data_IF_483285987321
#
_entry.id   IF_483285987321
#
_cell.length_a   1.000
_cell.length_b   1.000
_cell.length_c   1.000
_cell.angle_alpha   90.00
_cell.angle_beta   90.00
_cell.angle_gamma   90.00
#
_symmetry.space_group_name_H-M   'P 1'
#
loop_
_entity.id
_entity.type
_entity.pdbx_description
1 polymer ?
#
# COMPACT_ATOMS: atom_id res chain seq x y z
N UNK A 1 39.20 5.10 29.38
CA UNK A 1 38.16 4.61 29.52
C UNK A 1 36.85 5.11 28.44
N UNK A 2 36.63 4.58 26.97
CA UNK A 2 35.85 4.55 26.06
C UNK A 2 34.41 4.09 26.52
N UNK A 3 33.38 4.87 27.02
CA UNK A 3 32.49 3.77 27.38
C UNK A 3 31.86 3.05 26.37
N UNK A 4 30.84 1.89 27.07
CA UNK A 4 30.51 0.82 26.26
C UNK A 4 28.91 1.16 25.41
N UNK A 5 29.10 2.58 25.38
CA UNK A 5 27.58 2.92 24.46
C UNK A 5 27.91 4.47 24.73
N UNK A 6 27.18 4.86 23.60
CA UNK A 6 27.35 6.57 23.08
C UNK A 6 26.00 6.87 24.21
N UNK A 7 26.27 8.39 24.85
CA UNK A 7 25.20 8.76 25.71
C UNK A 7 25.30 10.15 25.69
N UNK A 8 24.17 10.65 25.17
CA UNK A 8 23.56 12.03 24.71
C UNK A 8 22.83 12.76 25.30
N UNK A 9 22.78 13.89 25.97
CA UNK A 9 22.14 14.64 27.05
C UNK A 9 20.66 15.11 26.37
N UNK A 10 19.37 14.52 27.23
CA UNK A 10 18.45 14.58 26.68
C UNK A 10 17.80 16.07 27.49
N UNK A 11 17.65 17.24 26.79
CA UNK A 11 16.99 18.66 27.19
C UNK A 11 15.64 18.55 27.55
N UNK A 12 15.11 18.45 28.91
CA UNK A 12 13.35 18.26 29.06
C UNK A 12 13.75 19.92 29.63
N UNK A 13 12.35 20.33 28.89
CA UNK A 13 11.49 21.84 29.17
C UNK A 13 11.04 21.84 30.57
N UNK A 14 11.28 23.07 30.91
CA UNK A 14 10.72 23.52 32.42
C UNK A 14 8.85 23.33 31.76
N UNK A 15 8.35 22.31 32.45
CA UNK A 15 6.85 22.34 32.64
C UNK A 15 6.51 22.19 33.51
N UNK A 16 5.07 22.64 33.29
CA UNK A 16 4.24 23.36 34.64
C UNK A 16 4.34 21.74 35.29
N UNK A 17 4.12 21.49 36.63
CA UNK A 17 4.11 20.23 37.76
C UNK A 17 2.21 20.85 38.37
N UNK A 18 1.77 19.05 38.02
CA UNK A 18 0.06 19.55 37.87
C UNK A 18 0.25 19.38 39.71
N UNK A 19 -0.82 18.42 40.15
CA UNK A 19 -0.86 17.86 41.53
C UNK A 19 -0.34 16.32 41.53
N UNK A 20 -0.02 15.61 42.94
CA UNK A 20 0.01 13.83 42.56
C UNK A 20 -0.77 13.30 41.54
N UNK A 21 -1.87 13.49 42.27
CA UNK A 21 -3.24 12.60 41.49
C UNK A 21 -3.43 13.06 40.03
N UNK A 22 -3.18 14.14 39.66
CA UNK A 22 -3.21 14.36 38.16
C UNK A 22 -1.62 13.96 37.58
N UNK A 23 -0.92 13.85 38.06
CA UNK A 23 0.50 13.11 37.52
C UNK A 23 -0.13 11.60 37.18
N UNK A 24 -0.10 10.98 38.39
CA UNK A 24 -0.54 9.38 38.32
C UNK A 24 -1.44 9.01 37.13
N UNK A 25 -2.55 9.70 36.94
CA UNK A 25 -3.63 9.82 35.82
C UNK A 25 -3.11 9.87 34.69
N UNK A 26 -1.89 10.58 34.69
CA UNK A 26 -1.53 11.41 33.74
C UNK A 26 -0.56 10.19 32.73
N UNK A 27 0.34 9.12 33.80
CA UNK A 27 1.30 8.52 33.73
C UNK A 27 0.55 7.41 32.99
N UNK A 28 -0.34 6.89 33.05
CA UNK A 28 -1.29 6.02 32.51
C UNK A 28 -1.97 6.53 30.98
N UNK A 29 -2.50 7.91 31.02
CA UNK A 29 -2.36 8.35 29.85
C UNK A 29 -1.76 7.92 28.20
N UNK A 30 -0.56 8.90 29.23
CA UNK A 30 0.33 8.89 28.34
C UNK A 30 1.33 7.63 27.81
N UNK A 31 0.97 6.71 28.70
CA UNK A 31 1.44 5.08 28.12
C UNK A 31 0.68 4.85 26.81
N UNK A 32 -0.46 5.09 27.10
CA UNK A 32 -1.78 4.57 25.87
C UNK A 32 -1.67 5.41 24.70
N UNK A 33 -0.80 7.20 25.18
CA UNK A 33 -1.20 7.90 23.60
C UNK A 33 0.83 7.17 23.13
N UNK A 34 1.20 7.01 24.03
CA UNK A 34 2.85 6.62 23.18
C UNK A 34 2.82 5.64 22.25
N UNK A 35 2.38 4.66 22.90
CA UNK A 35 1.64 3.33 22.03
C UNK A 35 1.13 3.59 20.62
N UNK A 36 0.28 4.70 21.14
CA UNK A 36 -1.18 4.74 20.23
C UNK A 36 -0.04 5.54 18.50
N UNK A 37 1.02 6.63 19.56
CA UNK A 37 1.52 7.65 18.61
C UNK A 37 2.60 6.53 17.48
N UNK A 38 3.53 5.76 18.41
CA UNK A 38 4.27 4.56 17.82
C UNK A 38 3.45 3.85 16.81
N UNK A 39 2.12 3.53 16.53
CA UNK A 39 1.73 2.48 15.92
C UNK A 39 0.91 3.20 14.82
N UNK A 40 0.80 4.42 14.78
CA UNK A 40 0.51 5.23 13.59
C UNK A 40 1.53 5.90 12.79
N UNK A 41 2.91 6.40 13.71
CA UNK A 41 4.00 6.06 13.07
C UNK A 41 4.28 5.11 12.22
N UNK A 42 4.83 4.18 12.49
CA UNK A 42 4.61 2.41 12.06
C UNK A 42 3.94 2.64 11.01
N UNK A 43 2.33 2.34 10.89
CA UNK A 43 1.71 2.68 9.60
C UNK A 43 2.23 3.84 8.73
N UNK A 44 2.55 4.86 9.03
CA UNK A 44 2.99 5.83 7.81
C UNK A 44 4.26 4.91 7.60
N UNK A 45 5.08 4.52 7.91
CA UNK A 45 6.74 3.89 7.69
C UNK A 45 6.45 2.74 6.72
N UNK A 46 5.43 2.03 6.99
CA UNK A 46 5.07 0.70 6.14
C UNK A 46 4.09 1.14 5.02
N UNK A 47 3.29 2.09 5.02
CA UNK A 47 2.59 2.26 3.86
C UNK A 47 3.14 3.54 2.40
N UNK A 48 4.15 3.92 3.10
CA UNK A 48 5.22 4.97 2.33
C UNK A 48 6.57 3.75 1.83
N UNK A 49 6.46 2.72 2.41
CA UNK A 49 6.93 1.66 1.57
C UNK A 49 6.37 0.97 0.81
N UNK A 50 5.20 0.52 0.94
CA UNK A 50 4.02 0.13 -0.74
C UNK A 50 3.68 0.82 -1.35
N UNK A 51 3.49 2.48 -0.76
CA UNK A 51 3.34 3.46 -1.97
C UNK A 51 4.93 3.31 -3.29
N UNK A 52 5.99 2.89 -2.46
CA UNK A 52 7.64 3.61 -3.31
C UNK A 52 7.84 1.50 -3.16
N UNK A 53 6.75 0.34 -3.62
CA UNK A 53 7.52 -0.58 -3.50
C UNK A 53 8.25 -0.95 -4.86
N UNK A 54 8.11 0.17 -5.93
CA UNK A 54 8.83 -0.06 -7.13
C UNK A 54 10.47 0.96 -7.27
N UNK A 55 10.57 1.30 -5.32
CA UNK A 55 11.55 2.21 -5.40
C UNK A 55 11.94 2.46 -3.99
N UNK A 56 12.27 0.70 -3.54
CA UNK A 56 12.43 1.02 -2.48
C UNK A 56 13.72 1.25 -1.70
N UNK A 57 14.48 1.68 -2.19
CA UNK A 57 15.68 2.60 -2.17
C UNK A 57 15.68 3.90 -1.57
N UNK A 58 14.68 4.37 -1.83
CA UNK A 58 13.84 5.70 -1.92
C UNK A 58 13.22 5.93 -0.26
N UNK A 59 12.94 4.25 0.01
CA UNK A 59 12.13 5.02 1.36
C UNK A 59 13.00 5.47 2.23
N UNK A 60 14.22 5.16 2.46
CA UNK A 60 14.60 5.87 3.88
C UNK A 60 15.06 7.34 3.38
N UNK A 61 15.11 7.70 2.19
CA UNK A 61 14.89 9.23 1.94
C UNK A 61 14.07 9.92 2.40
N UNK A 62 12.52 9.20 2.60
CA UNK A 62 11.25 9.93 2.62
C UNK A 62 10.59 9.47 4.17
N UNK A 63 11.76 8.93 5.21
CA UNK A 63 11.41 8.86 6.25
C UNK A 63 12.63 9.66 7.39
N UNK A 64 12.08 10.92 7.48
CA UNK A 64 13.13 11.68 7.85
C UNK A 64 12.25 12.41 9.09
N UNK A 65 12.76 13.04 10.20
CA UNK A 65 12.25 13.92 10.77
C UNK A 65 12.79 15.31 10.77
N UNK A 66 11.99 16.42 10.44
CA UNK A 66 12.40 17.76 10.20
C UNK A 66 13.77 17.62 9.04
N UNK A 67 13.61 16.94 8.20
CA UNK A 67 14.90 16.58 6.82
C UNK A 67 16.34 16.22 7.53
N UNK A 68 15.92 15.37 8.84
CA UNK A 68 17.09 15.00 9.24
C UNK A 68 17.02 13.34 9.43
N UNK A 69 17.61 12.98 9.39
CA UNK A 69 18.20 10.95 10.07
C UNK A 69 16.90 11.05 11.25
N UNK A 70 16.47 9.77 11.48
CA UNK A 70 15.95 9.91 12.85
C UNK A 70 16.93 9.91 14.34
N UNK A 71 17.80 8.76 13.65
CA UNK A 71 19.04 8.82 15.51
C UNK A 71 19.72 10.33 15.37
N UNK A 72 19.86 11.26 14.63
CA UNK A 72 20.54 12.44 14.00
C UNK A 72 19.38 13.43 15.01
N UNK A 73 17.98 13.20 14.64
CA UNK A 73 16.76 14.12 15.00
C UNK A 73 16.52 13.94 16.93
N UNK A 74 16.69 12.69 17.19
CA UNK A 74 16.62 12.14 18.51
C UNK A 74 17.66 12.40 19.22
N UNK A 75 19.03 12.62 18.74
CA UNK A 75 20.47 12.57 19.66
C UNK A 75 20.46 14.13 19.71
N UNK A 76 19.93 14.88 19.01
CA UNK A 76 19.56 16.65 19.15
C UNK A 76 18.34 16.90 19.24
N UNK A 77 17.38 16.51 19.95
CA UNK A 77 16.26 16.65 20.02
C UNK A 77 16.18 17.98 21.24
N UNK A 78 15.36 18.91 20.40
CA UNK A 78 14.95 20.27 21.39
C UNK A 78 13.47 20.15 21.72
N UNK A 79 12.90 20.61 22.75
CA UNK A 79 11.58 20.95 22.42
C UNK A 79 11.21 21.71 22.17
N UNK A 80 9.92 21.56 20.69
CA UNK A 80 9.17 22.48 20.11
C UNK A 80 7.99 23.38 21.02
N UNK A 81 8.80 24.23 21.05
CA UNK A 81 7.90 25.23 22.08
C UNK A 81 6.63 26.10 21.31
N UNK A 82 7.03 26.21 19.99
CA UNK A 82 6.25 26.75 19.39
C UNK A 82 4.75 26.14 19.27
N UNK A 83 4.82 24.97 19.09
CA UNK A 83 3.78 23.48 18.88
C UNK A 83 3.14 22.88 19.80
N UNK A 84 4.07 22.84 20.80
CA UNK A 84 3.48 22.29 22.60
C UNK A 84 4.37 23.27 23.28
N UNK A 85 3.38 24.61 23.76
CA UNK A 85 4.23 25.39 24.52
C UNK A 85 4.15 25.43 26.04
N UNK A 86 5.20 25.19 26.72
CA UNK A 86 5.42 25.40 27.97
C UNK A 86 5.10 25.07 29.27
N UNK A 87 3.99 26.61 28.70
CA UNK A 87 2.92 27.07 30.09
C UNK A 87 1.89 26.46 29.86
N UNK A 88 1.63 25.78 29.28
CA UNK A 88 0.22 25.13 29.15
C UNK A 88 0.51 23.69 30.20
N UNK A 89 -0.84 23.05 30.65
CA UNK A 89 -0.84 22.00 31.55
C UNK A 89 -0.22 20.83 30.51
N UNK A 90 0.12 19.78 31.20
CA UNK A 90 0.46 18.63 31.35
C UNK A 90 -0.37 17.65 30.24
N UNK A 91 -2.07 17.86 30.65
CA UNK A 91 -3.09 17.54 30.34
C UNK A 91 -3.21 18.25 29.00
N UNK A 92 -3.23 19.58 28.69
CA UNK A 92 -3.55 20.02 27.33
C UNK A 92 -2.43 19.60 26.27
N UNK A 93 -1.04 19.39 26.64
CA UNK A 93 -0.04 19.17 25.88
C UNK A 93 -0.65 17.84 25.29
N UNK A 94 -0.96 16.39 26.02
CA UNK A 94 -1.20 15.30 25.41
C UNK A 94 -2.42 15.20 24.74
N UNK A 95 -3.14 16.48 24.77
CA UNK A 95 -4.49 16.66 24.24
C UNK A 95 -4.12 17.02 22.86
N UNK A 96 -3.16 17.79 22.57
CA UNK A 96 -2.50 18.59 21.46
C UNK A 96 -2.16 17.69 20.60
N UNK A 97 -1.18 16.79 20.92
CA UNK A 97 -0.99 15.43 20.63
C UNK A 97 -1.71 14.41 19.95
N UNK A 98 -2.50 14.16 20.91
CA UNK A 98 -3.84 13.21 20.33
C UNK A 98 -4.65 13.38 19.43
N UNK A 99 -4.99 14.65 19.29
CA UNK A 99 -5.97 15.34 18.12
C UNK A 99 -5.18 15.69 16.94
N UNK A 100 -3.67 15.87 16.91
CA UNK A 100 -3.15 15.82 15.99
C UNK A 100 -2.91 14.64 15.14
N UNK A 101 -2.16 13.12 15.80
CA UNK A 101 -2.17 12.13 15.82
C UNK A 101 -3.50 11.08 14.85
N UNK A 102 -4.58 11.55 15.56
CA UNK A 102 -6.31 11.01 15.31
C UNK A 102 -6.30 11.36 13.79
N UNK A 103 -6.03 12.90 13.57
CA UNK A 103 -6.30 13.47 12.54
C UNK A 103 -5.36 13.18 11.50
N UNK A 104 -4.05 12.32 11.48
CA UNK A 104 -3.36 12.03 10.78
C UNK A 104 -3.41 10.58 10.63
N UNK A 105 -4.17 10.02 11.05
CA UNK A 105 -4.75 8.40 11.27
C UNK A 105 -6.20 8.33 9.90
N UNK A 106 -7.19 9.31 10.60
CA UNK A 106 -7.84 9.12 9.81
C UNK A 106 -7.48 9.44 8.42
N UNK A 107 -6.78 10.73 7.90
CA UNK A 107 -6.76 11.50 7.00
C UNK A 107 -5.92 9.90 5.94
N UNK A 108 -4.76 9.32 6.45
CA UNK A 108 -3.90 7.68 5.79
C UNK A 108 -4.72 7.28 5.80
N UNK A 109 -6.01 6.82 6.51
CA UNK A 109 -7.04 5.54 6.00
C UNK A 109 -7.92 6.10 4.93
N UNK A 110 -8.04 7.55 4.70
CA UNK A 110 -8.79 8.07 3.27
C UNK A 110 -8.30 7.51 2.14
N UNK A 111 -6.70 8.35 2.40
CA UNK A 111 -5.96 8.49 1.48
C UNK A 111 -5.19 7.07 0.65
N UNK A 112 -4.62 6.63 2.02
CA UNK A 112 -4.39 4.66 0.93
C UNK A 112 -5.56 4.39 0.78
N UNK A 113 -7.20 4.03 1.17
CA UNK A 113 -8.12 3.61 0.30
C UNK A 113 -8.35 4.23 -0.97
N UNK A 114 -8.17 5.69 -0.81
CA UNK A 114 -8.36 6.12 -2.75
C UNK A 114 -7.52 5.50 -3.34
N UNK A 115 -6.01 5.76 -2.77
CA UNK A 115 -5.13 5.10 -4.10
C UNK A 115 -5.20 4.14 -4.09
N UNK A 116 -5.29 2.62 -3.07
CA UNK A 116 -5.38 1.42 -3.39
C UNK A 116 -6.67 0.99 -4.22
N UNK A 117 -7.48 1.98 -3.83
CA UNK A 117 -8.96 1.19 -4.87
C UNK A 117 -8.57 1.62 -6.11
N UNK A 118 -7.94 2.37 -6.88
CA UNK A 118 -7.20 2.51 -7.88
C UNK A 118 -6.04 1.76 -8.62
N UNK A 119 -5.26 1.70 -7.74
CA UNK A 119 -4.22 0.17 -7.72
C UNK A 119 -5.10 -1.36 -8.05
N UNK A 120 -5.46 -1.58 -7.39
CA UNK A 120 -6.91 -2.98 -7.07
C UNK A 120 -7.59 -2.87 -8.61
N UNK A 121 -8.23 -1.82 -9.42
CA UNK A 121 -8.66 -1.97 -10.13
C UNK A 121 -8.00 -2.12 -11.28
N UNK A 122 -6.83 -0.87 -11.70
CA UNK A 122 -6.05 -1.38 -12.86
C UNK A 122 -5.32 -3.10 -12.48
N UNK A 123 -4.68 -3.76 -11.80
CA UNK A 123 -4.28 -5.15 -11.34
C UNK A 123 -5.09 -5.72 -11.63
N UNK A 124 -6.68 -6.01 -11.34
CA UNK A 124 -7.93 -6.35 -11.97
C UNK A 124 -7.90 -6.55 -13.37
N UNK A 125 -8.04 -5.54 -14.12
CA UNK A 125 -7.53 -5.09 -15.27
C UNK A 125 -6.74 -5.77 -16.67
N UNK A 126 -5.57 -5.58 -16.21
CA UNK A 126 -4.27 -6.28 -16.14
C UNK A 126 -4.34 -7.55 -15.80
N UNK A 127 -4.53 -8.47 -14.47
CA UNK A 127 -4.87 -10.18 -14.54
C UNK A 127 -5.82 -10.45 -15.94
N UNK A 128 -6.95 -9.19 -16.20
CA UNK A 128 -7.72 -9.94 -17.05
C UNK A 128 -7.31 -10.09 -18.34
N UNK A 129 -6.53 -9.34 -18.79
CA UNK A 129 -5.37 -9.15 -20.05
C UNK A 129 -4.51 -10.27 -20.65
N UNK A 130 -4.05 -10.36 -19.26
CA UNK A 130 -2.77 -11.41 -19.28
C UNK A 130 -2.97 -12.62 -19.43
N UNK A 131 -4.46 -13.23 -19.07
CA UNK A 131 -4.73 -14.82 -19.14
C UNK A 131 -4.37 -15.32 -19.95
N UNK A 132 -4.12 -16.99 -20.37
CA UNK A 132 -4.62 -17.81 -21.22
C UNK A 132 -6.05 -17.52 -22.15
N UNK A 133 -5.97 -17.43 -23.57
CA UNK A 133 -6.69 -17.82 -24.45
C UNK A 133 -8.51 -18.06 -23.73
N UNK A 134 -8.37 -19.32 -23.01
CA UNK A 134 -9.61 -19.80 -22.73
C UNK A 134 -10.45 -18.71 -21.43
N UNK A 135 -9.79 -17.72 -20.72
CA UNK A 135 -10.30 -17.05 -19.71
C UNK A 135 -9.95 -15.13 -20.24
N UNK A 136 -8.88 -14.95 -20.56
CA UNK A 136 -8.41 -13.33 -20.71
C UNK A 136 -9.53 -12.86 -21.50
N UNK A 137 -9.59 -11.96 -21.81
CA UNK A 137 -10.55 -10.19 -22.40
C UNK A 137 -9.77 -10.43 -24.00
N UNK A 138 -10.33 -11.03 -25.28
CA UNK A 138 -10.43 -10.66 -26.55
C UNK A 138 -9.74 -9.58 -27.16
N UNK A 139 -10.67 -8.67 -26.47
CA UNK A 139 -11.00 -7.38 -27.39
C UNK A 139 -9.52 -6.01 -27.94
N UNK A 140 -8.34 -6.81 -27.46
CA UNK A 140 -6.85 -6.37 -27.60
C UNK A 140 -6.63 -7.21 -28.36
N UNK A 141 -6.74 -8.35 -28.88
CA UNK A 141 -6.50 -9.48 -29.64
C UNK A 141 -7.17 -9.69 -31.09
N UNK A 142 -8.22 -9.23 -30.93
CA UNK A 142 -9.08 -9.14 -32.58
C UNK A 142 -9.10 -7.74 -32.80
N UNK A 143 -9.61 -7.64 -34.63
CA UNK A 143 -9.37 -6.28 -35.61
C UNK A 143 -10.79 -5.94 -35.71
N UNK A 144 -11.54 -5.03 -36.12
CA UNK A 144 -12.64 -5.19 -37.03
C UNK A 144 -13.21 -5.71 -38.05
N UNK A 145 -11.70 -5.65 -38.97
CA UNK A 145 -11.60 -7.11 -40.14
C UNK A 145 -11.73 -8.35 -39.90
N UNK A 146 -11.96 -8.59 -38.48
CA UNK A 146 -12.02 -10.31 -38.06
C UNK A 146 -13.06 -10.60 -37.80
N UNK A 147 -13.94 -9.77 -38.17
CA UNK A 147 -16.02 -9.67 -38.13
C UNK A 147 -16.48 -9.15 -39.04
N UNK A 148 -17.69 -10.21 -38.93
CA UNK A 148 -18.68 -9.94 -40.07
C UNK A 148 -19.47 -8.62 -39.52
N UNK A 149 -19.88 -7.56 -39.56
CA UNK A 149 -20.46 -6.78 -38.94
C UNK A 149 -22.11 -6.41 -39.60
N UNK A 150 -22.90 -5.79 -38.90
CA UNK A 150 -24.24 -5.48 -39.29
C UNK A 150 -25.05 -6.57 -40.40
N UNK A 151 -24.55 -7.45 -40.13
CA UNK A 151 -25.49 -8.78 -40.77
C UNK A 151 -26.51 -9.23 -40.17
N UNK A 152 -27.76 -9.55 -41.06
CA UNK A 152 -29.06 -9.77 -40.48
C UNK A 152 -29.09 -11.41 -40.26
N UNK A 153 -27.84 -12.42 -41.06
CA UNK A 153 -28.44 -13.66 -40.91
C UNK A 153 -26.53 -14.39 -40.40
N UNK A 154 -25.61 -14.04 -40.58
CA UNK A 154 -24.16 -13.88 -40.20
C UNK A 154 -23.39 -13.47 -39.04
N UNK A 155 -22.67 -14.23 -38.27
CA UNK A 155 -21.91 -14.14 -37.43
C UNK A 155 -20.46 -14.33 -37.40
N UNK A 156 -19.69 -14.03 -36.61
CA UNK A 156 -18.26 -13.96 -36.60
C UNK A 156 -17.89 -14.94 -35.10
N UNK A 157 -17.55 -16.31 -34.78
CA UNK A 157 -17.53 -16.71 -33.63
C UNK A 157 -15.86 -16.39 -33.53
N UNK A 158 -15.83 -16.49 -32.30
CA UNK A 158 -14.05 -16.66 -31.64
C UNK A 158 -13.71 -17.84 -30.94
N UNK A 159 -13.06 -19.13 -31.55
CA UNK A 159 -12.88 -20.49 -31.02
C UNK A 159 -11.34 -20.11 -30.81
N UNK A 160 -10.87 -20.94 -29.62
CA UNK A 160 -9.97 -21.47 -29.05
C UNK A 160 -9.84 -22.75 -29.07
N UNK A 161 -8.68 -22.98 -29.62
CA UNK A 161 -8.05 -24.62 -30.36
C UNK A 161 -6.84 -24.62 -29.65
N UNK A 162 -6.67 -25.87 -29.05
CA UNK A 162 -5.38 -26.21 -28.77
C UNK A 162 -4.59 -26.48 -29.75
N UNK A 163 -3.39 -26.14 -29.44
CA UNK A 163 -2.03 -26.15 -30.69
C UNK A 163 -2.05 -27.83 -31.17
N UNK A 164 -1.92 -28.44 -30.36
CA UNK A 164 -2.23 -30.11 -31.02
C UNK A 164 -3.33 -30.60 -31.91
N UNK A 165 -4.30 -30.03 -31.86
CA UNK A 165 -5.69 -29.99 -32.42
C UNK A 165 -5.67 -29.15 -33.47
N UNK A 166 -4.47 -27.91 -33.88
CA UNK A 166 -4.58 -27.26 -35.09
C UNK A 166 -5.28 -27.54 -36.44
N UNK A 167 -4.44 -28.93 -36.80
CA UNK A 167 -4.42 -29.45 -38.03
C UNK A 167 -5.96 -29.94 -38.12
N UNK A 168 -6.31 -30.56 -36.83
CA UNK A 168 -7.69 -31.12 -37.02
C UNK A 168 -9.19 -30.07 -37.42
N UNK A 169 -8.76 -28.93 -36.61
CA UNK A 169 -9.92 -27.80 -36.25
C UNK A 169 -10.04 -27.27 -38.04
N UNK A 170 -8.76 -27.04 -39.00
CA UNK A 170 -8.31 -26.32 -40.39
C UNK A 170 -9.48 -27.82 -41.17
N UNK A 171 -9.56 -28.60 -41.01
CA UNK A 171 -10.08 -29.95 -41.63
C UNK A 171 -11.69 -30.12 -41.59
N UNK A 172 -12.13 -30.08 -40.53
CA UNK A 172 -13.31 -30.12 -40.04
C UNK A 172 -14.05 -28.75 -39.08
N UNK A 173 -13.95 -27.41 -39.26
CA UNK A 173 -14.27 -26.82 -38.44
C UNK A 173 -15.95 -26.35 -38.93
N UNK A 174 -15.60 -26.34 -40.67
CA UNK A 174 -16.55 -26.15 -41.61
C UNK A 174 -17.62 -27.07 -41.87
N UNK A 175 -17.44 -28.14 -41.48
CA UNK A 175 -18.33 -29.35 -41.38
C UNK A 175 -18.83 -29.95 -39.68
N UNK A 176 -18.63 -29.26 -38.93
CA UNK A 176 -19.39 -28.97 -37.64
C UNK A 176 -20.82 -29.16 -37.70
N UNK A 177 -21.31 -28.25 -38.50
CA UNK A 177 -23.01 -27.69 -38.62
C UNK A 177 -22.89 -27.41 -40.01
N UNK A 178 -24.52 -27.31 -40.60
CA UNK A 178 -24.68 -26.92 -41.92
C UNK A 178 -24.39 -25.07 -41.58
N UNK A 179 -24.85 -24.79 -42.62
CA UNK A 179 -24.15 -23.29 -42.45
C UNK A 179 -23.25 -22.64 -42.03
N UNK A 180 -22.26 -23.22 -42.10
CA UNK A 180 -21.09 -23.06 -41.45
C UNK A 180 -20.30 -22.09 -42.92
N UNK A 181 -19.54 -20.81 -43.38
CA UNK A 181 -18.80 -20.66 -44.24
C UNK A 181 -17.89 -21.18 -44.69
N UNK A 182 -17.34 -21.61 -45.92
CA UNK A 182 -15.87 -22.33 -45.72
C UNK A 182 -14.87 -21.45 -45.95
N UNK A 183 -13.60 -22.00 -45.66
CA UNK A 183 -12.56 -20.93 -45.84
C UNK A 183 -12.63 -19.79 -45.10
N UNK A 184 -13.65 -19.39 -44.23
CA UNK A 184 -14.10 -18.19 -43.12
C UNK A 184 -12.86 -18.40 -42.06
N UNK A 185 -12.09 -19.56 -41.75
CA UNK A 185 -11.44 -19.35 -40.26
C UNK A 185 -10.19 -19.64 -40.26
N UNK A 186 -10.04 -17.99 -39.77
CA UNK A 186 -8.41 -17.49 -39.63
C UNK A 186 -8.03 -17.07 -38.09
N UNK A 187 -6.63 -17.63 -38.21
CA UNK A 187 -5.74 -17.40 -36.99
C UNK A 187 -5.67 -15.91 -36.76
N UNK A 188 -6.29 -15.72 -35.40
CA UNK A 188 -6.37 -13.89 -34.90
C UNK A 188 -5.24 -13.77 -34.10
N UNK A 189 -4.73 -14.96 -33.21
CA UNK A 189 -3.71 -14.73 -32.09
C UNK A 189 -3.12 -16.27 -31.78
N UNK A 190 -2.50 -16.51 -31.36
CA UNK A 190 -1.31 -17.35 -30.38
C UNK A 190 -0.67 -17.54 -29.13
N UNK A 191 -1.37 -18.08 -28.12
CA UNK A 191 -0.58 -18.02 -27.15
C UNK A 191 0.64 -19.54 -26.98
N UNK A 192 1.31 -20.00 -25.89
CA UNK A 192 1.60 -21.43 -25.96
C UNK A 192 1.11 -22.47 -26.02
N UNK A 193 -0.16 -22.72 -25.79
CA UNK A 193 -0.98 -23.70 -25.84
C UNK A 193 -2.15 -23.79 -26.79
N UNK A 194 -2.72 -22.81 -26.98
CA UNK A 194 -3.85 -22.18 -28.08
C UNK A 194 -3.54 -21.38 -29.08
N UNK A 195 -4.59 -21.54 -29.80
CA UNK A 195 -4.15 -20.75 -31.52
C UNK A 195 -5.88 -20.06 -31.19
N UNK A 196 -6.25 -18.77 -31.25
CA UNK A 196 -7.49 -18.28 -31.20
C UNK A 196 -8.16 -17.68 -33.24
N UNK A 197 -9.18 -18.33 -33.27
CA UNK A 197 -9.62 -18.36 -34.49
C UNK A 197 -11.27 -17.83 -34.91
N UNK A 198 -11.00 -17.40 -35.75
CA UNK A 198 -12.59 -16.43 -35.89
C UNK A 198 -13.10 -17.91 -36.79
N UNK A 199 -14.20 -18.07 -37.04
CA UNK A 199 -15.13 -18.46 -37.88
C UNK A 199 -16.80 -17.68 -38.26
N UNK A 200 -16.52 -17.40 -39.45
CA UNK A 200 -18.15 -17.08 -39.92
C UNK A 200 -19.21 -18.30 -39.90
N UNK A 201 -20.67 -17.76 -39.68
CA UNK A 201 -21.62 -19.26 -39.21
C UNK A 201 -23.02 -18.03 -39.68
N UNK A 202 -24.10 -18.99 -40.02
CA UNK A 202 -25.47 -18.24 -39.66
C UNK A 202 -25.61 -18.41 -38.46
N UNK A 203 -26.34 -17.10 -37.88
CA UNK A 203 -26.62 -17.00 -36.54
C UNK A 203 -27.67 -18.28 -36.32
N UNK A 204 -28.28 -18.86 -36.57
CA UNK A 204 -29.04 -19.48 -36.70
C UNK A 204 -28.75 -20.78 -36.03
N UNK A 205 -27.98 -21.26 -36.46
CA UNK A 205 -26.43 -22.62 -35.92
C UNK A 205 -25.82 -22.47 -34.89
N UNK A 206 -25.42 -20.81 -34.10
CA UNK A 206 -24.63 -20.60 -33.22
C UNK A 206 -24.50 -21.75 -31.98
N UNK A 207 -25.71 -22.24 -31.68
CA UNK A 207 -25.45 -23.03 -30.32
C UNK A 207 -25.43 -24.48 -31.06
N UNK A 208 -25.67 -24.98 -32.50
CA UNK A 208 -25.24 -26.40 -32.82
C UNK A 208 -24.13 -26.21 -33.11
N UNK A 209 -22.95 -25.15 -33.86
CA UNK A 209 -21.23 -25.16 -33.85
C UNK A 209 -20.92 -25.05 -32.19
N UNK A 210 -21.63 -24.50 -31.50
CA UNK A 210 -21.28 -24.43 -29.75
C UNK A 210 -20.78 -25.97 -29.30
N UNK A 211 -21.92 -26.65 -29.62
CA UNK A 211 -22.09 -27.81 -29.03
C UNK A 211 -21.20 -28.62 -30.01
N UNK A 212 -21.36 -28.72 -30.86
CA UNK A 212 -20.43 -29.68 -31.83
C UNK A 212 -18.61 -29.80 -31.71
N UNK A 213 -18.32 -28.09 -31.96
CA UNK A 213 -17.17 -27.74 -30.96
C UNK A 213 -16.60 -28.55 -29.51
N UNK A 214 -17.46 -28.25 -28.83
CA UNK A 214 -16.83 -29.12 -27.50
C UNK A 214 -16.91 -30.15 -27.52
N UNK A 215 -17.71 -30.96 -28.18
CA UNK A 215 -17.64 -32.74 -28.76
C UNK A 215 -16.09 -32.33 -29.21
N UNK A 216 -15.30 -31.90 -30.07
CA UNK A 216 -13.83 -31.86 -30.19
C UNK A 216 -12.84 -31.24 -29.51
N UNK A 217 -12.95 -30.55 -28.43
CA UNK A 217 -12.64 -29.84 -27.11
C UNK A 217 -11.82 -28.41 -28.24
N UNK A 218 -12.60 -27.94 -29.28
CA UNK A 218 -12.20 -26.21 -29.65
C UNK A 218 -13.81 -25.81 -28.39
N UNK A 219 -12.69 -24.52 -27.50
CA UNK A 219 -14.03 -23.43 -27.19
C UNK A 219 -14.12 -22.23 -27.68
N UNK A 220 -15.81 -22.81 -28.53
CA UNK A 220 -16.06 -20.92 -28.45
C UNK A 220 -16.19 -20.25 -27.43
N UNK A 221 -15.86 -18.57 -27.86
CA UNK A 221 -15.87 -17.79 -26.76
C UNK A 221 -17.06 -17.23 -26.79
N UNK A 222 -17.61 -16.49 -25.57
CA UNK A 222 -18.68 -15.77 -25.56
C UNK A 222 -17.95 -14.42 -26.48
N UNK A 223 -18.03 -13.59 -27.54
CA UNK A 223 -17.69 -12.37 -27.85
C UNK A 223 -18.95 -11.40 -28.99
N UNK A 224 -18.53 -10.48 -28.78
CA UNK A 224 -20.05 -9.46 -29.60
C UNK A 224 -18.22 -8.20 -30.07
N UNK A 225 -18.19 -8.55 -30.80
CA UNK A 225 -17.14 -6.96 -30.93
C UNK A 225 -18.10 -5.58 -31.39
N UNK A 226 -17.70 -4.80 -30.87
CA UNK A 226 -18.09 -3.71 -30.13
C UNK A 226 -16.54 -2.62 -29.76
N UNK A 227 -16.90 -1.74 -31.23
CA UNK A 227 -15.53 -0.89 -31.76
C UNK A 227 -15.92 0.11 -30.16
N UNK A 228 -17.02 1.00 -30.31
CA UNK A 228 -16.87 2.26 -29.02
C UNK A 228 -17.00 1.74 -27.78
N UNK A 229 -17.42 0.14 -27.50
CA UNK A 229 -16.71 -1.06 -25.94
C UNK A 229 -15.70 -0.72 -25.79
N UNK A 230 -14.89 -1.53 -26.70
CA UNK A 230 -13.55 -1.39 -26.63
C UNK A 230 -12.56 -0.13 -26.51
N UNK A 231 -12.89 1.02 -27.48
CA UNK A 231 -12.02 1.95 -27.11
C UNK A 231 -12.17 2.80 -25.83
N UNK A 232 -13.58 2.69 -25.16
CA UNK A 232 -14.25 3.19 -23.77
C UNK A 232 -13.16 2.61 -22.91
N UNK A 233 -12.99 0.97 -22.68
CA UNK A 233 -12.09 0.21 -22.05
C UNK A 233 -10.91 0.54 -22.04
N UNK A 234 -10.11 0.69 -23.06
CA UNK A 234 -8.46 1.17 -23.66
C UNK A 234 -8.83 2.55 -22.98
N UNK A 235 -9.16 3.81 -23.03
CA UNK A 235 -9.46 5.01 -22.72
C UNK A 235 -9.91 4.91 -21.25
N UNK A 236 -10.41 4.32 -20.10
CA UNK A 236 -10.52 3.88 -18.98
C UNK A 236 -9.43 3.37 -18.40
N UNK A 237 -8.58 2.57 -19.03
CA UNK A 237 -7.17 2.32 -18.59
C UNK A 237 -6.37 3.54 -18.01
N UNK A 238 -6.23 3.95 -19.70
CA UNK A 238 -5.44 5.02 -19.72
C UNK A 238 -5.70 6.37 -18.48
N UNK A 239 -6.59 6.94 -18.71
CA UNK A 239 -7.36 7.26 -17.42
C UNK A 239 -6.92 7.07 -16.13
N UNK A 240 -7.20 5.68 -15.99
CA UNK A 240 -7.20 4.98 -14.35
C UNK A 240 -5.75 5.29 -13.81
N UNK A 241 -4.76 5.11 -15.28
CA UNK A 241 -3.28 5.12 -15.03
C UNK A 241 -2.81 6.58 -14.98
N UNK A 242 -3.64 7.75 -15.83
CA UNK A 242 -3.04 9.14 -15.52
C UNK A 242 -3.64 9.43 -13.76
N UNK A 243 -4.62 8.98 -13.34
CA UNK A 243 -5.37 9.32 -11.96
C UNK A 243 -4.73 8.90 -11.14
N UNK A 244 -3.79 7.06 -10.86
CA UNK A 244 -2.73 6.88 -10.49
C UNK A 244 -1.56 7.63 -10.34
N UNK A 245 -1.09 8.10 -11.15
CA UNK A 245 0.33 8.98 -11.66
C UNK A 245 -0.11 10.68 -10.55
N UNK A 246 -1.03 11.31 -11.24
CA UNK A 246 -1.43 12.53 -10.52
C UNK A 246 -1.58 12.47 -8.98
N UNK A 247 -1.89 10.99 -8.41
CA UNK A 247 -2.50 10.99 -6.69
C UNK A 247 -1.05 10.58 -5.98
N UNK A 248 0.07 9.93 -7.13
CA UNK A 248 1.19 9.42 -6.41
C UNK A 248 2.04 10.34 -5.84
N UNK A 249 2.69 11.44 -6.58
CA UNK A 249 3.61 12.35 -6.11
C UNK A 249 2.83 13.75 -4.66
N UNK A 250 1.45 13.80 -4.91
CA UNK A 250 0.60 14.02 -3.98
C UNK A 250 0.98 13.46 -2.36
N UNK A 251 0.70 12.24 -2.72
CA UNK A 251 0.56 11.33 -1.80
C UNK A 251 1.69 10.85 -1.05
N UNK A 252 3.00 10.84 -1.70
CA UNK A 252 3.98 10.31 -1.17
C UNK A 252 4.64 11.99 -0.21
N UNK A 253 4.20 12.84 -0.68
CA UNK A 253 4.63 14.38 0.26
C UNK A 253 3.94 14.38 0.87
N UNK A 254 2.74 13.80 1.28
CA UNK A 254 1.80 13.88 2.05
C UNK A 254 2.65 13.00 3.15
N UNK A 255 2.52 11.89 3.23
CA UNK A 255 3.10 10.57 3.51
C UNK A 255 4.62 11.04 4.56
N UNK A 256 5.76 12.08 3.58
CA UNK A 256 6.67 12.68 3.99
C UNK A 256 6.30 13.50 5.60
N UNK A 257 5.71 14.43 5.01
CA UNK A 257 5.28 15.39 5.69
C UNK A 257 4.68 14.75 7.14
N UNK A 258 3.26 13.80 7.18
CA UNK A 258 2.89 13.81 8.61
C UNK A 258 3.47 12.21 9.19
N UNK A 259 4.73 11.32 8.29
CA UNK A 259 5.74 10.79 8.96
C UNK A 259 6.67 11.49 10.19
N UNK A 260 7.04 12.71 9.64
CA UNK A 260 7.72 13.41 10.28
C UNK A 260 7.01 14.10 11.70
N UNK A 261 5.66 14.47 11.29
CA UNK A 261 5.08 15.06 12.26
C UNK A 261 4.65 14.13 13.59
N UNK A 262 4.48 13.07 12.74
CA UNK A 262 3.90 12.00 14.16
C UNK A 262 5.19 11.25 14.79
N UNK A 263 6.37 11.62 14.13
CA UNK A 263 7.91 11.05 15.32
C UNK A 263 7.92 12.03 15.74
N UNK A 264 7.69 13.54 15.35
CA UNK A 264 8.51 14.49 16.22
C UNK A 264 7.52 14.65 17.63
N UNK A 265 6.13 14.32 16.86
CA UNK A 265 5.27 14.50 18.54
C UNK A 265 5.24 13.05 18.92
N UNK A 266 5.86 11.62 18.51
CA UNK A 266 6.51 10.83 19.13
C UNK A 266 7.38 11.16 19.97
N UNK A 267 8.57 11.42 19.86
CA UNK A 267 9.21 12.15 21.11
C UNK A 267 9.27 12.75 21.90
N UNK A 268 8.50 14.06 21.58
CA UNK A 268 7.62 15.00 22.40
C UNK A 268 6.96 13.67 23.57
N UNK A 269 5.63 13.06 23.21
CA UNK A 269 5.54 12.16 24.25
C UNK A 269 6.11 11.09 25.15
N UNK A 270 7.61 11.10 24.37
CA UNK A 270 8.74 9.95 25.17
C UNK A 270 9.17 11.23 26.31
N UNK A 271 9.36 12.39 25.89
CA UNK A 271 9.71 13.63 27.12
C UNK A 271 8.88 13.56 27.87
N UNK A 272 7.27 13.86 27.51
CA UNK A 272 6.55 13.96 28.88
C UNK A 272 6.68 12.95 29.40
N UNK A 273 6.47 11.29 29.15
CA UNK A 273 6.47 10.30 29.99
C UNK A 273 7.56 10.37 30.63
N UNK A 274 9.16 10.77 30.09
CA UNK A 274 10.16 10.73 31.38
C UNK A 274 10.24 11.89 32.21
N UNK A 275 9.79 13.28 31.93
CA UNK A 275 9.73 13.95 32.70
C UNK A 275 8.17 13.42 33.84
N UNK A 276 6.84 13.29 32.98
CA UNK A 276 6.22 13.12 34.54
C UNK A 276 6.53 11.78 35.56
N UNK A 277 6.77 10.83 35.10
CA UNK A 277 7.68 9.87 35.93
C UNK A 277 8.98 10.28 36.57
N UNK A 278 9.62 10.58 35.95
CA UNK A 278 11.06 11.49 37.31
C UNK A 278 10.24 12.47 38.57
N UNK A 279 9.20 12.98 37.89
CA UNK A 279 8.49 13.60 39.08
C UNK A 279 7.65 12.95 40.21
N UNK A 280 7.00 11.90 39.80
CA UNK A 280 6.56 10.62 40.38
C UNK A 280 7.24 10.16 41.15
N UNK A 281 8.76 9.83 40.94
CA UNK A 281 9.55 8.60 41.38
C UNK A 281 10.68 9.56 42.57
N UNK A 282 11.14 10.93 41.86
CA UNK A 282 12.21 11.37 42.56
C UNK A 282 11.41 12.47 42.92
N UNK A 283 10.18 13.03 42.85
CA UNK A 283 9.85 14.39 43.66
C UNK A 283 10.34 16.09 43.24
N UNK A 284 9.98 16.46 44.11
CA UNK A 284 10.66 18.04 43.80
C UNK A 284 11.40 18.28 44.72
N UNK A 285 12.17 19.65 44.27
CA UNK A 285 12.15 19.73 42.59
C UNK A 285 12.49 19.03 42.18
N UNK A 286 12.28 19.51 40.56
CA UNK A 286 12.39 18.81 39.02
C UNK A 286 14.33 18.87 39.13
N UNK A 287 14.86 18.21 39.81
CA UNK A 287 16.44 18.00 39.56
C UNK A 287 17.07 16.87 39.05
N UNK A 288 16.26 16.69 37.66
CA UNK A 288 16.78 15.11 37.14
C UNK A 288 17.55 15.23 35.73
N UNK A 289 18.67 14.68 35.17
CA UNK A 289 18.96 15.17 34.21
C UNK A 289 18.60 13.42 33.17
N UNK A 290 17.85 13.49 32.07
CA UNK A 290 17.49 12.53 31.31
C UNK A 290 18.60 12.51 30.21
N UNK A 291 18.93 11.15 29.65
CA UNK A 291 19.83 11.03 29.13
C UNK A 291 19.30 9.95 27.79
N UNK A 292 19.83 9.91 27.02
CA UNK A 292 19.69 9.07 25.43
C UNK A 292 20.67 8.22 25.72
N UNK A 293 20.58 7.23 25.43
CA UNK A 293 21.54 5.67 25.50
C UNK A 293 21.32 5.11 24.48
N UNK A 294 22.52 5.27 23.02
CA UNK A 294 22.64 4.10 22.16
C UNK A 294 22.43 3.00 22.63
N UNK A 295 21.22 2.27 22.45
CA UNK A 295 21.83 0.62 22.38
C UNK A 295 23.00 -0.37 21.60
N UNK A 296 24.15 -0.57 21.94
CA UNK A 296 24.70 -1.72 20.99
C UNK A 296 24.30 -2.81 21.50
N UNK A 297 24.19 -3.54 20.16
CA UNK A 297 23.80 -5.36 20.65
C UNK A 297 24.79 -5.54 20.62
N UNK A 298 25.63 -5.86 21.55
CA UNK A 298 26.77 -6.36 22.17
C UNK A 298 27.13 -8.16 21.83
N UNK A 299 27.43 -8.53 20.71
CA UNK A 299 27.49 -10.37 20.32
C UNK A 299 27.62 -10.97 22.15
N UNK A 300 26.70 -11.67 22.41
CA UNK A 300 26.74 -12.27 23.44
C UNK A 300 26.21 -12.26 24.48
N UNK A 301 26.14 -11.18 25.11
CA UNK A 301 25.23 -10.04 25.85
C UNK A 301 23.86 -10.01 25.99
N UNK A 302 23.40 -11.24 26.45
CA UNK A 302 21.32 -11.02 26.04
C UNK A 302 21.15 -10.49 27.67
N UNK A 303 21.03 -8.85 27.80
CA UNK A 303 20.91 -8.13 28.77
C UNK A 303 19.30 -8.63 29.06
N UNK A 304 18.57 -9.21 30.06
CA UNK A 304 17.27 -10.06 30.05
C UNK A 304 16.49 -8.31 29.79
N UNK A 305 15.46 -8.48 29.65
CA UNK A 305 14.15 -7.29 29.89
C UNK A 305 13.59 -7.56 30.98
N UNK A 306 14.80 -6.56 31.96
CA UNK A 306 14.33 -6.44 33.41
C UNK A 306 12.99 -5.80 33.68
N UNK A 307 11.94 -6.66 34.02
CA UNK A 307 10.42 -5.44 34.69
C UNK A 307 10.65 -4.96 35.17
N UNK A 308 11.91 -4.45 35.65
CA UNK A 308 12.38 -3.47 36.69
C UNK A 308 13.77 -2.56 36.47
N UNK A 309 13.82 -0.93 36.04
CA UNK A 309 14.61 -0.48 36.24
C UNK A 309 15.24 0.37 37.53
N UNK A 310 16.11 0.38 37.89
CA UNK A 310 16.41 1.75 39.60
C UNK A 310 16.12 2.80 39.24
N UNK A 311 15.90 2.94 37.61
CA UNK A 311 16.09 4.66 37.60
C UNK A 311 14.46 4.42 35.98
N UNK A 312 14.12 5.46 35.61
CA UNK A 312 13.48 5.97 34.65
C UNK A 312 13.43 5.35 33.32
N UNK A 313 12.79 4.29 32.63
CA UNK A 313 13.64 4.01 31.44
C UNK A 313 12.72 3.94 30.78
N UNK A 314 12.35 4.09 29.57
CA UNK A 314 12.32 3.66 28.35
C UNK A 314 12.53 3.71 26.63
N UNK A 315 12.26 2.43 26.01
CA UNK A 315 13.31 2.24 24.89
C UNK A 315 12.29 3.06 23.74
N UNK A 316 12.82 3.32 22.81
CA UNK A 316 12.72 4.18 21.86
C UNK A 316 13.58 2.71 20.57
N UNK A 317 12.64 2.38 19.60
CA UNK A 317 13.10 1.57 18.12
C UNK A 317 13.00 2.33 17.32
N UNK A 318 13.66 2.73 16.42
CA UNK A 318 14.09 3.76 15.56
C UNK A 318 14.03 2.54 13.80
N UNK A 319 14.15 1.43 13.87
CA UNK A 319 13.41 0.56 12.84
C UNK A 319 12.04 0.79 12.33
N UNK A 320 11.91 1.01 11.87
CA UNK A 320 10.40 1.57 11.72
C UNK A 320 9.74 0.33 10.15
N UNK A 321 10.58 -0.14 9.85
CA UNK A 321 10.45 -1.33 8.49
C UNK A 321 10.95 -2.40 8.52
N UNK A 322 9.97 -3.21 9.25
CA UNK A 322 10.71 -4.59 9.07
C UNK A 322 11.20 -4.97 7.94
N UNK A 323 12.61 -5.76 8.06
CA UNK A 323 13.38 -6.00 6.33
C UNK A 323 12.63 -7.30 6.50
#
# INVERSE_FOLDING_TARGET
MTGLTAVFSLQLPELKVGTLDTLVGLSDDLGKLDGFVESVTRKLAHYMGDVLEEHQDRVRENLLANGQDLSNFVTKFQWDTAKYPTKQSLRNLTEIISKQITQIEHDLKSKASAYNAIRGTLASLDRKAKGSLLTRNLGDLVKKEDFVLDSEYLTTQLVVVPKALTSEWERVYWKLTDMVVPESSKLVYEDNEHGLYTVTLFKKVVDEFKLHARDKKFLVREFVYDEQALEAGKNEITKLESDKKKQFGPLVRWLRVNFSDSFIAWIHVKALRVFVESVLRYGLPVNFQAMLLQSLEIPGLSLAHQEYYPYVFYQIKLDLIDR
#
